data_IF_201561540414
#
_entry.id   IF_201561540414
#
_cell.length_a   1.000
_cell.length_b   1.000
_cell.length_c   1.000
_cell.angle_alpha   90.00
_cell.angle_beta   90.00
_cell.angle_gamma   90.00
#
_symmetry.space_group_name_H-M   'P 1'
#
loop_
_entity.id
_entity.type
_entity.pdbx_description
1 polymer ?
#
# COMPACT_ATOMS: atom_id res chain seq x y z
N UNK A 1 32.18 0.27 -9.20
CA UNK A 1 31.79 -0.33 -8.53
C UNK A 1 31.17 0.17 -7.00
N UNK A 2 31.68 0.97 -6.01
CA UNK A 2 31.57 1.36 -5.47
C UNK A 2 30.23 2.57 -5.05
N UNK A 3 30.71 3.54 -5.83
CA UNK A 3 29.65 4.69 -6.57
C UNK A 3 28.28 4.13 -6.36
N UNK A 4 27.63 2.57 -7.37
CA UNK A 4 26.61 2.48 -7.55
C UNK A 4 25.96 1.95 -6.34
N UNK A 5 26.95 1.01 -5.61
CA UNK A 5 26.17 0.81 -4.28
C UNK A 5 25.55 1.32 -3.46
N UNK A 6 26.50 2.66 -3.27
CA UNK A 6 25.85 4.10 -2.49
C UNK A 6 24.45 4.71 -3.47
N UNK A 7 24.26 4.82 -4.58
CA UNK A 7 23.19 5.64 -5.42
C UNK A 7 21.88 4.92 -5.09
N UNK A 8 22.55 3.37 -5.26
CA UNK A 8 21.05 2.28 -4.67
C UNK A 8 20.96 2.23 -3.42
N UNK A 9 21.37 2.50 -2.82
CA UNK A 9 21.04 2.56 -0.56
C UNK A 9 20.62 3.85 -1.07
N UNK A 10 20.99 4.93 -1.56
CA UNK A 10 20.38 6.57 -1.11
C UNK A 10 19.02 6.73 -1.70
N UNK A 11 18.28 5.70 -3.12
CA UNK A 11 17.49 5.71 -3.57
C UNK A 11 16.32 5.01 -2.87
N UNK A 12 16.68 4.13 -2.16
CA UNK A 12 15.84 2.94 -1.15
C UNK A 12 15.86 4.13 -0.04
N UNK A 13 16.68 5.10 0.75
CA UNK A 13 16.20 5.93 2.01
C UNK A 13 15.23 6.84 1.68
N UNK A 14 15.39 7.24 0.43
CA UNK A 14 14.66 8.42 -0.04
C UNK A 14 13.28 7.76 0.29
N UNK A 15 13.04 7.22 -1.15
CA UNK A 15 11.77 6.03 -1.50
C UNK A 15 11.05 5.81 0.14
N UNK A 16 11.74 4.79 1.21
CA UNK A 16 11.36 4.62 2.48
C UNK A 16 10.77 6.16 3.37
N UNK A 17 11.52 7.36 3.53
CA UNK A 17 11.20 8.41 4.35
C UNK A 17 10.02 8.77 3.23
N UNK A 18 10.10 9.15 2.19
CA UNK A 18 8.30 9.21 1.10
C UNK A 18 7.52 8.70 1.74
N UNK A 19 7.50 6.74 1.53
CA UNK A 19 6.72 6.51 2.22
C UNK A 19 6.31 6.47 3.82
N UNK A 20 6.92 6.63 4.57
CA UNK A 20 6.81 7.00 5.76
C UNK A 20 5.90 7.26 6.11
N UNK A 21 6.72 8.93 5.69
CA UNK A 21 5.48 10.51 5.87
C UNK A 21 4.59 10.38 5.02
N UNK A 22 4.53 9.60 3.76
CA UNK A 22 2.60 9.69 3.26
C UNK A 22 2.17 8.87 4.40
N UNK A 23 2.38 7.71 5.30
CA UNK A 23 1.89 6.58 5.91
C UNK A 23 1.17 7.62 6.90
N UNK A 24 2.10 8.09 7.60
CA UNK A 24 1.60 9.32 8.72
C UNK A 24 0.81 9.91 8.59
N UNK A 25 1.12 11.09 7.31
CA UNK A 25 -0.21 11.78 7.01
C UNK A 25 -1.72 11.42 6.93
N UNK A 26 -1.42 10.13 6.05
CA UNK A 26 -2.68 9.70 6.05
C UNK A 26 -3.51 9.02 7.05
N UNK A 27 -2.26 8.69 8.18
CA UNK A 27 -3.11 8.05 9.31
C UNK A 27 -3.40 9.34 10.87
N UNK A 28 -2.94 10.64 9.51
CA UNK A 28 -3.38 12.16 10.54
C UNK A 28 -4.77 12.21 10.03
N UNK A 29 -5.30 12.20 8.48
CA UNK A 29 -6.36 12.37 7.85
C UNK A 29 -7.56 11.29 8.62
N UNK A 30 -6.95 10.14 8.49
CA UNK A 30 -8.02 8.83 8.82
C UNK A 30 -8.27 9.08 10.55
N UNK A 31 -7.48 9.85 11.30
CA UNK A 31 -7.68 9.90 12.83
C UNK A 31 -8.76 11.74 12.78
N UNK A 32 -8.82 12.63 11.68
CA UNK A 32 -9.53 13.80 11.94
C UNK A 32 -10.61 13.21 11.23
N UNK A 33 -10.94 12.43 10.33
CA UNK A 33 -12.50 12.10 10.53
C UNK A 33 -13.05 10.69 11.35
N UNK A 34 -12.10 10.16 11.98
CA UNK A 34 -12.71 9.61 13.61
C UNK A 34 -13.25 10.18 14.47
N UNK A 35 -12.69 11.67 14.94
CA UNK A 35 -12.63 12.34 15.81
C UNK A 35 -14.07 13.17 15.24
N UNK A 36 -14.44 13.11 14.32
CA UNK A 36 -15.93 14.04 13.86
C UNK A 36 -17.32 13.09 13.33
N UNK A 37 -16.99 11.73 14.58
CA UNK A 37 -18.31 10.93 14.45
C UNK A 37 -18.48 10.97 15.63
N UNK A 38 -20.26 10.52 15.72
CA UNK A 38 -20.31 10.03 17.27
C UNK A 38 -19.84 9.04 17.83
N UNK A 39 -20.72 8.51 19.03
CA UNK A 39 -19.98 7.79 19.39
C UNK A 39 -20.87 6.62 18.81
N UNK A 40 -22.07 6.81 18.49
CA UNK A 40 -23.05 6.08 18.02
C UNK A 40 -22.61 5.77 16.92
N UNK A 41 -21.89 6.46 15.23
CA UNK A 41 -20.86 6.08 14.55
C UNK A 41 -19.96 5.42 14.64
N UNK A 42 -18.91 6.07 15.70
CA UNK A 42 -18.12 5.21 15.90
C UNK A 42 -17.98 3.39 16.54
N UNK A 43 -19.13 3.14 17.24
CA UNK A 43 -19.23 1.96 17.58
C UNK A 43 -19.68 1.11 16.51
N UNK A 44 -20.71 2.11 15.54
CA UNK A 44 -20.98 0.93 14.18
C UNK A 44 -19.95 0.50 13.50
N UNK A 45 -19.10 1.56 13.36
CA UNK A 45 -18.12 1.75 12.34
C UNK A 45 -16.80 -0.17 12.82
N UNK A 46 -16.69 0.44 14.32
CA UNK A 46 -15.63 -0.50 14.89
C UNK A 46 -16.08 -1.77 14.77
N UNK A 47 -17.33 -2.19 15.11
CA UNK A 47 -18.34 -3.65 15.19
C UNK A 47 -18.24 -3.71 13.58
N UNK A 48 -18.87 -2.83 12.33
CA UNK A 48 -18.69 -3.28 11.07
C UNK A 48 -17.65 -3.32 10.44
N UNK A 49 -16.61 -3.34 11.15
CA UNK A 49 -15.06 -3.23 10.52
C UNK A 49 -13.76 -4.22 10.92
N UNK A 50 -14.65 -5.18 12.34
CA UNK A 50 -14.07 -5.80 13.08
C UNK A 50 -13.49 -7.00 11.93
N UNK A 51 -14.46 -7.86 11.10
CA UNK A 51 -14.14 -8.94 10.28
C UNK A 51 -13.20 -8.39 9.77
N UNK A 52 -13.60 -7.35 8.59
CA UNK A 52 -12.71 -7.04 7.18
C UNK A 52 -10.94 -6.48 8.08
N UNK A 53 -10.57 -6.17 9.26
CA UNK A 53 -9.43 -5.65 9.69
C UNK A 53 -8.37 -6.93 10.06
N UNK A 54 -9.90 -8.09 10.31
CA UNK A 54 -8.63 -9.52 10.45
C UNK A 54 -8.49 -10.45 9.12
N UNK A 55 -9.61 -10.16 8.20
CA UNK A 55 -9.37 -10.81 6.73
C UNK A 55 -8.38 -9.77 5.83
N UNK A 56 -8.42 -8.73 6.31
CA UNK A 56 -7.28 -7.95 5.32
C UNK A 56 -5.57 -8.51 5.30
N UNK A 57 -5.17 -9.24 6.07
CA UNK A 57 -3.66 -9.40 6.27
C UNK A 57 -3.32 -10.54 6.04
N UNK A 58 -4.48 -11.76 5.68
CA UNK A 58 -4.52 -12.90 4.93
C UNK A 58 -4.07 -13.01 3.62
N UNK A 59 -4.70 -12.40 2.66
CA UNK A 59 -3.96 -11.79 1.07
C UNK A 59 -2.87 -11.64 1.03
N UNK A 60 -2.33 -10.62 2.09
CA UNK A 60 -0.69 -9.92 2.11
C UNK A 60 -0.27 -11.16 2.76
N UNK A 61 -0.11 -11.55 3.77
CA UNK A 61 0.67 -12.86 3.82
C UNK A 61 0.82 -14.08 2.77
N UNK A 62 -0.41 -14.75 1.95
CA UNK A 62 -0.51 -15.45 1.20
C UNK A 62 0.58 -14.67 -0.30
N UNK A 63 0.00 -13.10 -0.80
CA UNK A 63 0.85 -12.96 -1.68
C UNK A 63 2.24 -13.03 -1.23
N UNK A 64 2.88 -12.48 0.00
CA UNK A 64 4.14 -12.37 -0.19
C UNK A 64 5.03 -13.83 -0.09
N UNK A 65 4.86 -14.83 0.73
CA UNK A 65 4.54 -16.39 0.46
C UNK A 65 5.01 -16.92 -1.32
N UNK A 66 3.75 -16.45 -1.53
CA UNK A 66 4.01 -16.57 -2.96
C UNK A 66 5.43 -16.00 -3.92
N UNK A 67 5.27 -14.96 -3.58
CA UNK A 67 6.32 -13.92 -4.13
C UNK A 67 7.70 -14.76 -3.21
N UNK A 68 7.97 -15.15 -2.39
CA UNK A 68 9.47 -15.68 -1.81
C UNK A 68 9.19 -17.64 -2.50
N UNK A 69 8.23 -17.83 -3.01
CA UNK A 69 8.53 -19.12 -3.59
C UNK A 69 8.96 -18.52 -5.27
N UNK A 70 7.99 -17.62 -5.62
CA UNK A 70 8.54 -18.11 -7.19
C UNK A 70 9.72 -16.94 -7.48
N UNK A 71 10.14 -16.16 -6.39
CA UNK A 71 11.84 -15.79 -6.50
C UNK A 71 12.83 -16.71 -6.92
N UNK A 72 12.27 -17.84 -5.71
CA UNK A 72 13.32 -19.12 -5.71
C UNK A 72 13.10 -19.84 -7.12
N UNK A 73 11.70 -20.00 -7.68
CA UNK A 73 11.51 -20.71 -8.59
C UNK A 73 12.16 -20.10 -9.85
N UNK A 74 11.94 -18.84 -10.48
CA UNK A 74 12.37 -18.06 -11.20
C UNK A 74 13.52 -17.52 -11.35
N UNK A 75 14.84 -17.85 -10.79
CA UNK A 75 15.88 -16.95 -10.30
C UNK A 75 16.63 -15.93 -11.46
N UNK A 76 16.33 -16.08 -12.53
CA UNK A 76 16.76 -15.32 -13.84
C UNK A 76 15.65 -14.62 -13.78
N UNK A 77 14.28 -14.27 -13.71
CA UNK A 77 13.33 -13.50 -14.08
C UNK A 77 12.85 -13.14 -12.56
N UNK A 78 13.73 -12.12 -11.96
CA UNK A 78 13.17 -11.19 -11.19
C UNK A 78 12.67 -10.06 -11.01
N UNK A 79 12.50 -9.60 -12.23
CA UNK A 79 11.92 -8.72 -12.86
C UNK A 79 10.58 -8.61 -13.02
N UNK A 80 10.61 -9.55 -14.15
CA UNK A 80 9.50 -10.08 -14.24
C UNK A 80 8.34 -10.61 -12.83
N UNK A 81 8.73 -11.50 -12.35
CA UNK A 81 7.67 -11.82 -11.18
C UNK A 81 7.86 -10.86 -10.26
N UNK A 82 8.76 -9.91 -9.82
CA UNK A 82 8.48 -8.66 -9.09
C UNK A 82 6.91 -7.59 -9.28
N UNK A 83 7.42 -7.92 -11.27
CA UNK A 83 5.94 -6.92 -11.59
C UNK A 83 4.90 -6.95 -11.91
N UNK A 84 5.03 -8.76 -11.86
CA UNK A 84 3.49 -9.30 -11.66
C UNK A 84 3.07 -9.77 -9.89
N UNK A 85 3.90 -9.31 -9.11
CA UNK A 85 3.65 -9.55 -7.55
C UNK A 85 3.22 -8.32 -7.53
N UNK A 86 3.52 -6.50 -7.87
CA UNK A 86 2.98 -5.47 -7.77
C UNK A 86 1.56 -5.14 -8.11
N UNK A 87 1.79 -5.85 -9.82
CA UNK A 87 0.25 -5.94 -10.48
C UNK A 87 -0.50 -6.40 -9.26
N UNK A 88 -0.61 -7.41 -8.92
CA UNK A 88 -1.44 -8.45 -7.97
C UNK A 88 -1.80 -7.86 -6.72
N UNK A 89 -0.22 -7.14 -5.97
CA UNK A 89 -0.65 -6.13 -4.62
C UNK A 89 -1.41 -4.84 -5.11
N UNK A 90 -1.47 -4.50 -6.04
CA UNK A 90 -2.13 -3.15 -6.67
C UNK A 90 -3.55 -3.53 -6.65
N UNK A 91 -3.95 -4.73 -7.71
CA UNK A 91 -5.18 -4.47 -7.86
C UNK A 91 -6.05 -5.33 -6.70
N UNK A 92 -5.10 -6.11 -5.65
CA UNK A 92 -5.77 -6.25 -4.07
C UNK A 92 -5.94 -5.20 -3.79
N UNK A 93 -5.29 -4.12 -3.58
CA UNK A 93 -5.12 -3.06 -2.72
C UNK A 93 -6.24 -2.02 -3.38
N UNK A 94 -6.31 -1.93 -4.65
CA UNK A 94 -7.87 -1.19 -5.39
C UNK A 94 -9.16 -2.21 -4.75
N UNK A 95 -8.93 -3.12 -4.83
CA UNK A 95 -10.67 -3.76 -4.72
C UNK A 95 -10.86 -3.90 -3.20
N UNK A 96 -9.83 -4.19 -2.04
CA UNK A 96 -10.15 -4.17 -1.11
C UNK A 96 -10.68 -2.54 -0.52
N UNK A 97 -10.35 -1.53 -1.14
CA UNK A 97 -10.24 -0.27 -0.79
C UNK A 97 -12.19 0.26 -1.56
N UNK A 98 -12.14 -0.57 -2.60
CA UNK A 98 -13.41 -0.45 -3.01
C UNK A 98 -14.48 -1.34 -1.99
N UNK A 99 -14.32 -2.16 -1.59
CA UNK A 99 -15.07 -3.15 -0.90
C UNK A 99 -14.95 -2.64 0.73
N UNK A 100 -14.30 -1.73 1.06
CA UNK A 100 -14.72 -0.87 2.27
C UNK A 100 -15.17 -0.01 2.02
N UNK A 101 -15.11 0.85 0.69
CA UNK A 101 -15.80 1.84 0.27
C UNK A 101 -17.55 1.44 0.44
N UNK A 102 -17.55 0.48 -0.51
CA UNK A 102 -19.07 0.05 -0.23
C UNK A 102 -19.77 -0.29 0.87
N UNK A 103 -19.13 -1.17 1.86
CA UNK A 103 -19.43 -1.18 3.03
C UNK A 103 -19.56 -0.06 3.89
N UNK A 104 -18.73 0.92 3.82
CA UNK A 104 -18.97 2.00 4.80
C UNK A 104 -20.02 2.86 4.22
N UNK A 105 -20.79 2.36 2.95
CA UNK A 105 -21.71 3.33 2.66
C UNK A 105 -22.96 2.43 2.92
N UNK A 106 -22.92 0.89 2.86
CA UNK A 106 -24.04 -0.24 3.61
C UNK A 106 -24.27 0.16 4.85
N UNK A 107 -23.00 0.62 5.73
CA UNK A 107 -23.36 0.97 7.04
C UNK A 107 -24.03 2.22 7.48
N UNK A 108 -24.28 3.34 6.00
CA UNK A 108 -24.61 4.44 6.11
C UNK A 108 -23.82 5.36 7.06
N UNK A 109 -22.48 5.39 6.64
CA UNK A 109 -21.74 6.42 7.51
C UNK A 109 -21.53 7.49 6.66
N UNK A 110 -21.58 8.80 7.43
CA UNK A 110 -21.63 10.43 7.23
C UNK A 110 -20.46 10.54 5.88
N UNK A 111 -21.36 11.23 4.57
CA UNK A 111 -20.11 11.30 3.27
C UNK A 111 -19.06 12.07 4.34
N UNK A 112 -18.92 12.94 4.66
CA UNK A 112 -17.60 13.72 5.37
C UNK A 112 -16.99 12.79 5.94
N UNK A 113 -17.23 11.62 6.48
CA UNK A 113 -16.21 10.50 6.78
C UNK A 113 -15.80 9.82 5.74
N UNK A 114 -16.52 9.12 4.70
CA UNK A 114 -16.49 8.55 3.56
C UNK A 114 -15.83 9.46 2.46
N UNK A 115 -15.43 10.45 2.34
CA UNK A 115 -15.08 11.37 1.84
C UNK A 115 -13.08 11.14 2.30
N UNK A 116 -13.22 11.88 3.60
CA UNK A 116 -11.65 11.50 4.39
C UNK A 116 -11.30 10.39 4.51
N UNK A 117 -11.84 8.96 4.16
CA UNK A 117 -11.03 8.19 4.17
C UNK A 117 -10.36 7.92 2.61
N UNK A 118 -11.35 7.95 1.86
CA UNK A 118 -11.08 8.10 0.23
C UNK A 118 -9.73 8.82 -0.13
N UNK A 119 -9.74 9.98 0.48
CA UNK A 119 -8.87 11.18 0.62
C UNK A 119 -7.43 10.54 1.61
N UNK A 120 -7.86 10.29 2.66
CA UNK A 120 -6.35 8.87 3.39
C UNK A 120 -5.81 8.03 2.69
N UNK A 121 -6.76 7.58 1.96
CA UNK A 121 -6.26 6.04 1.07
C UNK A 121 -6.02 6.67 -0.55
N UNK A 122 -6.47 7.66 -0.86
CA UNK A 122 -5.41 8.60 -2.02
C UNK A 122 -4.47 8.22 -1.90
N UNK A 123 -3.46 9.43 -0.62
CA UNK A 123 -2.60 9.91 -0.06
C UNK A 123 -2.01 8.51 0.33
N UNK A 124 -2.41 7.44 1.23
CA UNK A 124 -1.16 6.47 1.33
C UNK A 124 -1.31 5.59 -0.30
N UNK A 125 -2.35 5.49 -1.17
CA UNK A 125 -1.51 5.05 -2.25
C UNK A 125 0.05 5.89 -3.10
N UNK A 126 -0.28 7.23 -2.92
CA UNK A 126 0.42 7.83 -4.01
C UNK A 126 1.68 7.61 -3.22
N UNK A 127 1.86 7.64 -1.93
CA UNK A 127 3.27 7.42 -1.15
C UNK A 127 3.76 5.49 -1.05
N UNK A 128 2.65 4.71 -1.42
CA UNK A 128 3.20 2.97 -2.42
C UNK A 128 3.76 3.55 -3.76
N UNK A 129 2.64 4.36 -4.35
CA UNK A 129 3.28 4.48 -5.92
C UNK A 129 4.69 4.88 -6.11
N UNK A 130 5.25 5.76 -5.29
CA UNK A 130 6.06 6.85 -4.81
C UNK A 130 7.40 5.74 -4.58
N UNK A 131 7.30 5.02 -3.43
CA UNK A 131 7.68 4.08 -3.02
C UNK A 131 8.70 3.01 -3.78
N UNK A 132 7.35 2.34 -4.34
CA UNK A 132 7.46 1.32 -5.69
C UNK A 132 8.28 1.79 -6.54
N UNK A 133 8.29 2.90 -6.98
CA UNK A 133 8.92 3.29 -8.31
C UNK A 133 10.15 3.53 -7.67
N UNK A 134 10.89 4.09 -6.69
CA UNK A 134 11.93 4.18 -6.18
C UNK A 134 12.42 2.57 -5.75
N UNK A 135 12.44 2.15 -5.73
CA UNK A 135 12.55 0.65 -5.27
C UNK A 135 12.74 -0.04 -6.51
N UNK A 136 11.72 0.01 -7.49
CA UNK A 136 12.04 -1.10 -9.10
C UNK A 136 12.56 -0.13 -9.46
N UNK A 137 12.30 0.78 -9.78
CA UNK A 137 13.03 1.45 -11.19
C UNK A 137 14.86 1.80 -10.94
N UNK A 138 15.07 1.73 -10.04
CA UNK A 138 16.55 2.42 -9.14
C UNK A 138 17.42 1.37 -9.49
N UNK A 139 17.18 -0.02 -9.33
CA UNK A 139 17.93 -1.02 -9.39
C UNK A 139 17.79 -1.93 -10.68
N UNK A 140 16.80 -1.48 -11.19
CA UNK A 140 16.18 -2.17 -13.00
C UNK A 140 17.16 -1.36 -13.64
N UNK A 141 17.37 -0.43 -13.62
CA UNK A 141 17.83 0.26 -14.35
C UNK A 141 19.66 0.81 -14.04
N UNK A 142 20.07 0.21 -13.24
CA UNK A 142 21.15 0.45 -12.82
C UNK A 142 21.92 -1.73 -13.44
N UNK A 143 21.19 -2.18 -13.79
CA UNK A 143 21.43 -4.10 -13.92
C UNK A 143 21.11 -3.50 -15.65
N UNK A 144 20.55 -2.61 -16.35
CA UNK A 144 20.23 -2.97 -17.47
C UNK A 144 21.94 -2.73 -18.27
N UNK A 145 22.53 -3.15 -19.29
CA UNK A 145 24.42 -2.61 -19.71
C UNK A 145 23.39 -1.27 -20.48
N UNK A 146 24.50 -0.68 -20.19
CA UNK A 146 24.62 0.56 -21.42
C UNK A 146 25.35 0.47 -22.04
N UNK A 147 24.15 0.83 -23.75
CA UNK A 147 24.99 0.47 -24.95
C UNK A 147 26.05 1.29 -25.29
#
# INVERSE_FOLDING_TARGET
>A
MNIILENGMQSIYIGSIIFFSGMIVSRFIARAALVKLTDGEKRTLIDGMSLVRTIQIVPVIVLFCILVVFMKLFAGRTALVAGIFIALVSAYYIAYNIFVYRRLTAMKMPPHYRRMHVVSVVVNAVGIIIFLTFIIIDPVLHLMPHP
#
